data_IF_451102702200
#
_entry.id   IF_451102702200
#
_cell.length_a   1.000
_cell.length_b   1.000
_cell.length_c   1.000
_cell.angle_alpha   90.00
_cell.angle_beta   90.00
_cell.angle_gamma   90.00
#
_symmetry.space_group_name_H-M   'P 1'
#
loop_
_entity.id
_entity.type
_entity.pdbx_description
1 polymer ?
#
# COMPACT_ATOMS: atom_id res chain seq x y z
N UNK A 1 -14.93 8.79 48.48
CA UNK A 1 -14.09 8.55 47.56
C UNK A 1 -13.89 6.78 46.97
N UNK A 2 -13.08 6.18 47.58
CA UNK A 2 -13.07 5.04 46.62
C UNK A 2 -14.08 5.23 45.36
N UNK A 3 -15.20 4.88 45.59
CA UNK A 3 -16.35 4.54 44.55
C UNK A 3 -16.07 5.83 43.24
N UNK A 4 -15.58 6.66 43.40
CA UNK A 4 -15.08 7.73 42.59
C UNK A 4 -14.39 7.86 41.67
N UNK A 5 -13.23 6.94 42.52
CA UNK A 5 -11.58 6.83 41.94
C UNK A 5 -12.32 5.25 41.09
N UNK A 6 -12.80 4.77 41.24
CA UNK A 6 -13.16 3.48 40.37
C UNK A 6 -14.01 3.70 39.26
N UNK A 7 -15.23 4.61 38.95
CA UNK A 7 -15.50 5.76 38.15
C UNK A 7 -14.61 6.38 36.98
N UNK A 8 -13.54 6.79 38.00
CA UNK A 8 -12.80 7.59 36.78
C UNK A 8 -12.17 7.02 36.32
N UNK A 9 -11.39 5.64 36.67
CA UNK A 9 -10.70 4.72 36.25
C UNK A 9 -10.98 3.93 35.22
N UNK A 10 -12.78 3.95 35.41
CA UNK A 10 -13.81 2.79 34.44
C UNK A 10 -13.40 3.78 32.85
N UNK A 11 -13.69 5.16 33.36
CA UNK A 11 -13.98 6.40 32.05
C UNK A 11 -12.88 6.46 31.45
N UNK A 12 -11.38 6.34 31.84
CA UNK A 12 -10.32 6.57 31.54
C UNK A 12 -9.76 5.15 30.41
N UNK A 13 -10.46 4.15 31.13
CA UNK A 13 -9.97 2.52 30.36
C UNK A 13 -10.95 2.76 28.85
N UNK A 14 -12.28 2.93 28.76
CA UNK A 14 -12.76 3.44 27.97
C UNK A 14 -12.78 4.53 26.98
N UNK A 15 -11.92 5.17 27.22
CA UNK A 15 -11.55 6.45 26.65
C UNK A 15 -10.14 5.65 25.52
N UNK A 16 -8.98 5.26 26.47
CA UNK A 16 -8.06 4.57 25.78
C UNK A 16 -8.52 3.54 24.93
N UNK A 17 -9.52 2.49 25.29
CA UNK A 17 -9.80 1.34 24.52
C UNK A 17 -10.74 2.19 22.94
N UNK A 18 -11.41 3.03 22.87
CA UNK A 18 -12.05 4.12 21.80
C UNK A 18 -10.97 4.43 21.10
N UNK A 19 -9.93 4.93 21.43
CA UNK A 19 -8.86 5.63 20.75
C UNK A 19 -7.68 4.53 19.92
N UNK A 20 -7.76 3.51 20.65
CA UNK A 20 -6.98 2.67 20.64
C UNK A 20 -7.88 1.62 19.00
N UNK A 21 -8.88 1.08 19.04
CA UNK A 21 -10.17 1.23 18.22
C UNK A 21 -9.96 2.06 16.71
N UNK A 22 -9.67 3.48 17.05
CA UNK A 22 -9.85 4.31 15.97
C UNK A 22 -8.66 4.13 15.28
N UNK A 23 -7.19 3.77 15.91
CA UNK A 23 -5.73 3.61 15.32
C UNK A 23 -5.92 2.57 14.99
N UNK A 24 -6.56 1.39 15.46
CA UNK A 24 -6.03 -0.06 14.64
C UNK A 24 -7.33 -0.33 13.28
N UNK A 25 -8.58 0.62 13.34
CA UNK A 25 -9.50 0.06 12.47
C UNK A 25 -9.34 1.42 11.21
N UNK A 26 -7.57 1.72 11.04
CA UNK A 26 -7.18 2.00 10.04
C UNK A 26 -7.18 0.94 9.04
N UNK A 27 -8.04 0.88 7.91
CA UNK A 27 -7.60 -0.47 6.90
C UNK A 27 -6.43 -0.46 6.74
N UNK A 28 -5.50 -1.15 6.42
CA UNK A 28 -4.50 -1.06 5.29
C UNK A 28 -5.12 -1.25 4.33
N UNK A 29 -5.74 -0.38 3.41
CA UNK A 29 -6.35 -0.18 2.40
C UNK A 29 -5.14 0.26 1.85
N UNK A 30 -4.40 -0.40 1.07
CA UNK A 30 -3.47 -0.11 0.44
C UNK A 30 -4.40 0.32 -1.00
N UNK A 31 -4.40 2.11 -0.88
CA UNK A 31 -5.31 3.05 -2.15
C UNK A 31 -4.80 1.52 -3.60
N UNK A 32 -6.11 1.35 -4.16
CA UNK A 32 -6.13 0.61 -5.34
C UNK A 32 -6.37 2.06 -6.04
N UNK A 33 -5.44 3.33 -6.00
CA UNK A 33 -5.56 4.00 -6.95
C UNK A 33 -4.53 3.71 -8.31
N UNK A 34 -4.54 2.72 -8.49
CA UNK A 34 -4.44 2.36 -10.03
C UNK A 34 -3.83 3.49 -10.61
N UNK A 35 -2.57 4.20 -10.91
CA UNK A 35 -2.30 4.52 -12.01
C UNK A 35 -2.62 5.99 -12.80
N UNK A 36 -2.70 6.81 -11.58
CA UNK A 36 -1.98 7.92 -12.41
C UNK A 36 -0.73 8.64 -11.75
N UNK A 37 -0.33 7.68 -12.45
CA UNK A 37 1.49 8.21 -12.60
C UNK A 37 1.89 7.74 -13.63
N UNK A 38 1.45 8.68 -14.63
CA UNK A 38 2.70 8.77 -16.41
C UNK A 38 4.09 9.06 -15.82
N UNK A 39 4.32 9.14 -14.70
CA UNK A 39 5.83 9.21 -13.98
C UNK A 39 6.69 8.45 -13.82
N UNK A 40 6.24 7.44 -13.33
CA UNK A 40 6.80 5.72 -12.73
C UNK A 40 7.15 4.84 -13.51
N UNK A 41 6.58 4.90 -14.65
CA UNK A 41 6.79 3.84 -15.58
C UNK A 41 7.85 4.35 -16.96
N UNK A 42 8.99 3.94 -16.19
CA UNK A 42 10.23 4.46 -17.24
C UNK A 42 10.51 3.34 -18.27
N UNK A 43 9.95 3.65 -19.94
CA UNK A 43 10.55 2.82 -20.47
C UNK A 43 11.93 2.02 -20.62
N UNK A 44 12.21 1.27 -20.34
CA UNK A 44 13.14 0.58 -20.44
C UNK A 44 13.51 -0.65 -21.34
N UNK A 45 12.74 -0.61 -22.47
CA UNK A 45 12.72 -1.52 -23.19
C UNK A 45 14.20 -1.82 -24.35
N UNK A 46 14.56 -2.95 -24.57
CA UNK A 46 15.95 -3.33 -25.56
C UNK A 46 17.08 -3.23 -24.82
N UNK A 47 16.48 -4.24 -23.85
CA UNK A 47 17.75 -4.73 -22.33
C UNK A 47 17.64 -6.52 -23.11
N UNK A 48 17.75 -6.52 -23.55
CA UNK A 48 17.78 -7.90 -24.42
C UNK A 48 16.49 -9.53 -23.26
N UNK A 49 15.79 -8.82 -22.11
CA UNK A 49 14.87 -9.57 -22.04
C UNK A 49 13.40 -9.33 -21.63
N UNK A 50 12.79 -9.85 -22.08
CA UNK A 50 11.03 -10.01 -21.91
C UNK A 50 11.08 -9.69 -20.35
N UNK A 51 10.38 -8.57 -19.86
CA UNK A 51 9.82 -8.32 -18.49
C UNK A 51 8.30 -8.10 -18.42
N UNK A 52 7.72 -9.43 -18.82
CA UNK A 52 6.85 -9.73 -19.14
C UNK A 52 5.46 -9.04 -17.71
N UNK A 53 6.41 -9.74 -16.73
CA UNK A 53 5.86 -9.75 -15.39
C UNK A 53 6.86 -8.29 -14.77
N UNK A 54 5.50 -7.61 -14.28
CA UNK A 54 6.27 -6.51 -13.12
C UNK A 54 6.65 -7.36 -11.77
N UNK A 55 8.06 -7.00 -11.14
CA UNK A 55 8.51 -7.74 -10.20
C UNK A 55 7.49 -6.55 -8.85
N UNK A 56 6.94 -7.51 -8.23
CA UNK A 56 6.11 -6.79 -7.00
C UNK A 56 7.38 -5.88 -6.06
N UNK A 57 8.55 -5.80 -6.59
CA UNK A 57 9.58 -5.11 -6.05
C UNK A 57 9.14 -3.99 -5.67
N UNK A 58 9.76 -3.18 -4.75
CA UNK A 58 9.89 -1.37 -5.42
C UNK A 58 10.76 -0.85 -6.33
N UNK A 59 10.33 -0.05 -7.28
CA UNK A 59 11.65 0.25 -8.39
C UNK A 59 11.20 -0.93 -9.89
N UNK A 60 10.41 -1.50 -9.61
CA UNK A 60 10.31 -2.08 -11.12
C UNK A 60 9.21 -1.18 -12.10
N UNK A 61 9.67 -0.66 -12.66
CA UNK A 61 8.45 0.56 -13.41
C UNK A 61 7.25 -0.22 -14.05
N UNK A 62 7.72 -1.05 -15.02
CA UNK A 62 6.44 -1.57 -15.93
C UNK A 62 6.78 -3.27 -16.20
N UNK A 63 5.39 -3.39 -16.86
CA UNK A 63 5.51 -5.15 -17.38
C UNK A 63 5.57 -4.65 -19.06
N UNK A 64 6.85 -5.30 -19.76
CA UNK A 64 6.89 -5.52 -20.77
C UNK A 64 5.74 -6.31 -21.80
N UNK A 65 5.46 -5.84 -22.61
CA UNK A 65 4.68 -7.15 -23.60
C UNK A 65 4.92 -7.20 -24.88
N UNK A 66 4.81 -8.56 -25.79
CA UNK A 66 5.06 -8.21 -27.37
C UNK A 66 4.23 -7.08 -28.05
N UNK A 67 3.44 -6.29 -27.49
CA UNK A 67 2.75 -5.10 -28.16
C UNK A 67 3.55 -3.86 -27.79
N UNK A 68 4.12 -3.73 -27.06
CA UNK A 68 4.94 -2.52 -25.99
C UNK A 68 6.11 -2.47 -26.24
N UNK A 69 7.00 -3.78 -25.79
CA UNK A 69 8.30 -4.22 -26.48
C UNK A 69 8.23 -5.08 -27.17
N UNK A 70 7.83 -5.52 -28.76
CA UNK A 70 8.48 -6.55 -29.48
C UNK A 70 9.73 -7.13 -28.97
N UNK A 71 10.79 -6.36 -29.50
CA UNK A 71 12.89 -6.77 -29.39
C UNK A 71 13.13 -7.66 -28.54
N UNK A 72 12.15 -7.37 -26.97
CA UNK A 72 12.54 -8.29 -25.73
C UNK A 72 11.73 -9.51 -25.93
N UNK A 73 10.53 -9.39 -26.26
CA UNK A 73 9.39 -9.97 -25.65
C UNK A 73 8.73 -10.97 -27.69
N UNK A 74 9.35 -11.01 -28.84
CA UNK A 74 9.14 -11.85 -29.46
C UNK A 74 8.81 -13.13 -29.65
#
# INVERSE_FOLDING_TARGET
MKTVKILIIAFLIIILAVLFLKIFNKPSSMPETFFKEEKICQNLCGDGQCQEIVCMAVGCPCAESANTCPQDCE
#
